data_IF_286394089038
#
_entry.id   IF_286394089038
#
_cell.length_a   1.000
_cell.length_b   1.000
_cell.length_c   1.000
_cell.angle_alpha   90.00
_cell.angle_beta   90.00
_cell.angle_gamma   90.00
#
_symmetry.space_group_name_H-M   'P 1'
#
loop_
_entity.id
_entity.type
_entity.pdbx_description
1 polymer ?
#
# COMPACT_ATOMS: atom_id res chain seq x y z
N UNK A 1 -23.55 -5.28 70.59
CA UNK A 1 -23.24 -4.49 71.97
C UNK A 1 -21.91 -4.32 72.50
N UNK A 2 -21.75 -2.87 72.47
CA UNK A 2 -20.33 -2.52 73.23
C UNK A 2 -19.04 -2.84 73.48
N UNK A 3 -18.15 -3.04 72.68
CA UNK A 3 -17.35 -1.47 73.16
C UNK A 3 -15.62 -2.24 73.52
N UNK A 4 -14.41 -1.47 73.44
CA UNK A 4 -13.88 -0.58 73.90
C UNK A 4 -12.98 -0.97 74.50
N UNK A 5 -11.38 -1.14 74.82
CA UNK A 5 -10.81 -1.08 75.38
C UNK A 5 -9.18 -0.68 74.85
N UNK A 6 -8.13 0.06 74.47
CA UNK A 6 -7.38 0.94 74.91
C UNK A 6 -6.06 0.01 75.34
N UNK A 7 -4.97 0.61 74.44
CA UNK A 7 -3.35 1.22 74.68
C UNK A 7 -3.08 0.91 75.87
N UNK A 8 -1.71 0.10 76.13
CA UNK A 8 -1.08 0.82 77.49
C UNK A 8 0.39 0.22 76.50
N UNK A 9 1.25 1.27 76.83
CA UNK A 9 2.93 1.56 76.01
C UNK A 9 3.86 0.96 76.68
N UNK A 10 5.24 0.69 75.59
CA UNK A 10 6.56 1.05 76.28
C UNK A 10 7.17 -0.21 77.48
N UNK A 11 8.27 -0.47 77.38
CA UNK A 11 9.44 -0.98 76.79
C UNK A 11 10.81 -1.54 77.47
N UNK A 12 11.19 -2.81 77.00
CA UNK A 12 12.49 -2.89 77.56
C UNK A 12 13.37 -3.13 76.27
N UNK A 13 14.72 -2.69 76.58
CA UNK A 13 15.53 -2.49 75.58
C UNK A 13 16.16 -4.15 76.19
N UNK A 14 17.22 -4.92 75.72
CA UNK A 14 18.58 -5.64 76.17
C UNK A 14 19.09 -5.58 74.36
N UNK A 15 20.06 -5.62 73.83
CA UNK A 15 21.01 -5.45 72.67
C UNK A 15 21.94 -7.01 73.34
N UNK A 16 22.44 -7.35 71.92
CA UNK A 16 23.29 -7.92 71.85
C UNK A 16 23.09 -9.46 71.15
N UNK A 17 22.75 -10.01 69.90
CA UNK A 17 23.91 -9.15 68.33
C UNK A 17 24.58 -11.45 68.81
N UNK A 18 23.74 -12.32 68.18
CA UNK A 18 24.70 -12.72 66.54
C UNK A 18 23.55 -13.77 66.15
N UNK A 19 23.80 -13.61 64.67
CA UNK A 19 23.62 -14.77 63.65
C UNK A 19 21.86 -14.95 63.61
N UNK A 20 21.35 -14.28 62.32
CA UNK A 20 20.10 -14.72 61.64
C UNK A 20 20.11 -15.58 60.97
N UNK A 21 19.10 -16.86 61.33
CA UNK A 21 19.30 -17.97 60.31
C UNK A 21 17.48 -18.00 60.23
N UNK A 22 17.37 -17.35 58.98
CA UNK A 22 15.72 -17.41 58.75
C UNK A 22 15.78 -18.20 57.15
N UNK A 23 15.09 -18.92 57.18
CA UNK A 23 14.96 -20.01 55.88
C UNK A 23 13.30 -19.30 55.81
N UNK A 24 13.47 -18.66 54.49
CA UNK A 24 12.60 -18.52 53.58
C UNK A 24 12.82 -19.46 52.03
N UNK A 25 11.29 -19.86 51.72
CA UNK A 25 11.29 -20.73 50.61
C UNK A 25 11.55 -20.12 49.15
N UNK A 26 12.90 -20.37 48.67
CA UNK A 26 13.04 -19.97 47.15
C UNK A 26 11.50 -20.30 46.79
N UNK A 27 11.24 -19.50 45.61
CA UNK A 27 9.96 -19.62 44.86
C UNK A 27 11.35 -19.53 43.24
N UNK A 28 10.51 -21.02 43.23
CA UNK A 28 11.47 -21.72 41.57
C UNK A 28 11.20 -20.92 40.86
N UNK A 29 11.34 -19.20 40.31
CA UNK A 29 11.21 -18.55 38.99
C UNK A 29 11.54 -19.73 37.93
N UNK A 30 10.54 -20.29 37.30
CA UNK A 30 11.59 -20.72 36.01
C UNK A 30 11.73 -19.69 35.19
N UNK A 31 12.53 -19.49 35.17
CA UNK A 31 13.65 -18.42 34.05
C UNK A 31 12.98 -19.49 32.71
N UNK A 32 12.04 -19.00 32.03
CA UNK A 32 11.97 -19.20 30.90
C UNK A 32 13.00 -18.71 29.75
N UNK A 33 14.05 -19.36 29.47
CA UNK A 33 15.05 -18.85 28.76
C UNK A 33 14.88 -19.09 27.81
N UNK A 34 14.52 -17.42 27.09
CA UNK A 34 14.42 -17.27 25.64
C UNK A 34 15.62 -17.69 24.95
N UNK A 35 15.12 -18.71 23.93
CA UNK A 35 16.13 -19.39 23.32
C UNK A 35 16.86 -18.23 22.77
N UNK A 36 18.31 -18.23 22.50
CA UNK A 36 18.89 -17.39 21.64
C UNK A 36 18.97 -17.56 19.98
N UNK A 37 18.44 -16.87 19.33
CA UNK A 37 18.13 -17.02 18.07
C UNK A 37 19.62 -17.23 17.89
N UNK A 38 19.31 -18.41 17.13
CA UNK A 38 20.90 -19.03 16.29
C UNK A 38 20.93 -18.21 15.35
N UNK A 39 22.44 -17.21 15.14
CA UNK A 39 23.13 -15.85 14.70
C UNK A 39 22.94 -16.48 13.31
N UNK A 40 21.89 -16.10 12.17
CA UNK A 40 21.73 -16.17 10.84
C UNK A 40 23.43 -16.04 9.96
N UNK A 41 23.94 -16.90 9.70
CA UNK A 41 25.58 -16.79 9.11
C UNK A 41 24.83 -15.93 7.56
N UNK A 42 24.89 -14.35 6.99
CA UNK A 42 24.53 -13.76 6.37
C UNK A 42 25.89 -14.41 5.14
N UNK A 43 25.89 -15.09 4.26
CA UNK A 43 26.60 -15.29 3.13
C UNK A 43 26.36 -14.40 2.59
N UNK A 44 27.16 -13.81 1.32
CA UNK A 44 26.61 -13.36 0.19
C UNK A 44 27.07 -13.88 -0.87
N UNK A 45 25.76 -14.02 -2.05
CA UNK A 45 26.18 -14.88 -2.82
C UNK A 45 26.83 -13.78 -3.76
N UNK A 46 28.07 -14.20 -4.52
CA UNK A 46 28.66 -13.50 -5.64
C UNK A 46 28.35 -13.22 -6.87
N UNK A 47 27.17 -14.14 -7.14
CA UNK A 47 26.27 -14.01 -8.15
C UNK A 47 24.99 -13.07 -8.29
N UNK A 48 25.07 -12.68 -6.99
CA UNK A 48 24.01 -11.91 -6.82
C UNK A 48 24.65 -10.21 -7.61
N UNK A 49 23.71 -10.01 -8.09
CA UNK A 49 24.64 -8.76 -9.18
C UNK A 49 23.95 -7.33 -8.33
N UNK A 50 24.56 -6.77 -8.15
CA UNK A 50 23.98 -4.98 -7.82
C UNK A 50 23.33 -4.04 -8.08
N UNK A 51 23.53 -4.36 -9.58
CA UNK A 51 23.75 -3.32 -10.32
C UNK A 51 23.51 -4.01 -12.21
N UNK A 52 22.37 -3.95 -12.61
CA UNK A 52 21.78 -4.16 -13.47
C UNK A 52 21.42 -2.99 -14.61
N UNK A 53 22.30 -2.99 -15.14
CA UNK A 53 22.53 -2.21 -16.30
C UNK A 53 20.91 -1.51 -17.50
N UNK A 54 19.89 -2.65 -17.35
CA UNK A 54 18.46 -2.56 -18.00
C UNK A 54 17.73 -1.49 -16.85
N UNK A 55 18.29 -1.53 -15.60
CA UNK A 55 17.60 -1.06 -14.67
C UNK A 55 15.95 -1.78 -14.51
N UNK A 56 15.23 -1.05 -13.54
CA UNK A 56 14.15 -2.01 -13.04
C UNK A 56 12.82 -1.87 -14.70
N UNK A 57 12.66 -3.08 -14.46
CA UNK A 57 11.35 -3.46 -15.75
C UNK A 57 10.40 -3.12 -15.26
N UNK A 58 9.43 -2.01 -16.56
CA UNK A 58 8.34 -1.56 -16.35
C UNK A 58 6.84 -2.76 -16.43
N UNK A 59 7.19 -4.13 -17.23
CA UNK A 59 5.79 -4.75 -17.25
C UNK A 59 6.97 -6.08 -16.87
N UNK A 60 6.15 -6.92 -15.93
CA UNK A 60 7.52 -7.62 -14.82
C UNK A 60 6.01 -9.18 -14.83
N UNK A 61 6.38 -9.99 -16.38
CA UNK A 61 5.69 -11.17 -15.56
C UNK A 61 5.73 -12.17 -14.42
N UNK A 62 4.82 -12.87 -14.23
CA UNK A 62 4.81 -13.41 -13.29
C UNK A 62 4.36 -15.14 -13.14
N UNK A 63 4.79 -15.99 -13.86
CA UNK A 63 4.71 -16.95 -14.27
C UNK A 63 4.09 -17.12 -15.71
N UNK A 64 2.64 -17.40 -15.98
CA UNK A 64 1.51 -17.05 -16.78
C UNK A 64 1.44 -16.07 -16.70
N UNK A 65 1.08 -14.84 -16.11
CA UNK A 65 0.70 -13.70 -16.13
C UNK A 65 1.55 -12.44 -16.02
N UNK A 66 0.99 -12.00 -17.51
CA UNK A 66 1.45 -10.87 -17.91
C UNK A 66 0.56 -9.48 -17.79
N UNK A 67 1.20 -8.75 -17.16
CA UNK A 67 0.25 -7.47 -17.23
C UNK A 67 0.11 -6.81 -19.08
N UNK A 68 -1.09 -6.31 -18.61
CA UNK A 68 -1.81 -6.23 -20.25
C UNK A 68 -2.13 -4.40 -20.30
N UNK A 69 -1.60 -3.52 -21.10
CA UNK A 69 -1.68 -2.21 -21.01
C UNK A 69 -2.54 -2.02 -22.39
N UNK A 70 -3.54 -0.98 -22.52
CA UNK A 70 -4.19 -0.95 -24.22
C UNK A 70 -3.30 0.19 -24.25
N UNK A 71 -3.51 0.02 -26.16
CA UNK A 71 -2.72 0.78 -27.10
C UNK A 71 -2.66 2.21 -26.75
N UNK A 72 -4.13 2.55 -26.02
CA UNK A 72 -4.09 4.35 -26.07
C UNK A 72 -4.09 4.76 -24.49
N UNK A 73 -3.29 4.02 -23.28
CA UNK A 73 -3.33 4.18 -22.59
C UNK A 73 -1.85 4.55 -22.19
N UNK A 74 -1.31 5.40 -21.20
CA UNK A 74 -0.39 5.88 -21.26
C UNK A 74 0.36 5.59 -19.55
N UNK A 75 1.26 4.93 -19.47
CA UNK A 75 2.18 4.19 -18.16
C UNK A 75 3.32 4.68 -18.64
N UNK A 76 4.12 5.66 -16.95
CA UNK A 76 4.90 6.43 -17.39
C UNK A 76 6.00 5.09 -17.32
N UNK A 77 7.06 5.77 -17.45
CA UNK A 77 8.46 4.45 -17.62
C UNK A 77 9.08 4.06 -16.45
N UNK A 78 8.71 5.00 -15.16
CA UNK A 78 9.36 4.80 -14.09
C UNK A 78 7.89 3.93 -12.92
N UNK A 79 7.21 3.19 -13.64
CA UNK A 79 6.32 2.49 -13.05
C UNK A 79 6.47 1.03 -13.17
N UNK A 80 5.72 0.31 -12.17
CA UNK A 80 6.22 -1.12 -12.05
C UNK A 80 4.96 -1.50 -11.95
N UNK A 81 4.72 -2.28 -13.10
CA UNK A 81 3.45 -3.39 -13.46
C UNK A 81 3.86 -5.17 -13.35
N UNK A 82 3.52 -5.26 -12.40
CA UNK A 82 3.50 -6.79 -11.91
C UNK A 82 2.69 -7.91 -12.03
N UNK A 83 2.40 -9.22 -12.39
CA UNK A 83 1.64 -9.78 -12.25
C UNK A 83 0.22 -9.51 -12.88
N UNK A 84 -0.64 -10.02 -12.43
CA UNK A 84 -2.05 -9.80 -13.18
C UNK A 84 -3.03 -8.12 -13.25
N UNK A 85 -2.20 -7.49 -14.06
CA UNK A 85 -2.37 -6.11 -14.07
C UNK A 85 -3.08 -5.86 -15.38
N UNK A 86 -3.94 -4.78 -15.68
CA UNK A 86 -4.94 -4.37 -17.22
C UNK A 86 -5.38 -3.40 -17.00
N UNK A 87 -4.73 -2.80 -17.89
CA UNK A 87 -4.64 -1.19 -17.61
C UNK A 87 -5.87 -0.99 -19.26
N UNK A 88 -6.83 -0.70 -18.55
CA UNK A 88 -8.13 -0.57 -19.91
C UNK A 88 -7.59 1.07 -20.86
N UNK A 89 -8.89 0.74 -21.61
CA UNK A 89 -8.24 1.78 -22.72
C UNK A 89 -8.69 3.73 -21.86
N UNK A 90 -7.61 4.55 -22.18
CA UNK A 90 -7.66 5.85 -21.96
C UNK A 90 -7.51 5.80 -20.62
N UNK A 91 -7.06 4.33 -20.50
CA UNK A 91 -6.22 4.81 -18.68
C UNK A 91 -4.98 5.42 -18.59
N UNK A 92 -4.39 6.12 -17.46
CA UNK A 92 -3.48 6.62 -17.13
C UNK A 92 -2.63 6.17 -16.13
N UNK A 93 -1.46 5.66 -15.97
CA UNK A 93 -0.50 5.17 -14.45
C UNK A 93 0.79 6.30 -14.88
N UNK A 94 0.86 6.76 -13.45
CA UNK A 94 1.70 8.22 -13.69
C UNK A 94 2.72 7.60 -12.68
N UNK A 95 3.78 8.84 -12.80
CA UNK A 95 5.44 8.21 -12.61
C UNK A 95 5.71 7.62 -10.86
N UNK A 96 6.41 6.93 -10.69
CA UNK A 96 6.66 5.85 -9.32
C UNK A 96 5.37 5.15 -8.95
N UNK A 97 4.67 5.24 -9.58
CA UNK A 97 3.64 3.87 -9.35
C UNK A 97 3.92 2.35 -9.28
N UNK A 98 3.83 1.85 -8.00
CA UNK A 98 3.66 0.36 -8.16
C UNK A 98 2.23 -0.40 -8.53
N UNK A 99 2.28 -1.29 -9.01
CA UNK A 99 0.76 -1.67 -9.30
C UNK A 99 1.57 -3.67 -9.35
N UNK A 100 1.32 -4.28 -8.11
CA UNK A 100 1.55 -5.22 -7.79
C UNK A 100 0.03 -6.47 -7.87
N UNK A 101 0.03 -7.33 -8.89
CA UNK A 101 -1.29 -8.43 -9.01
C UNK A 101 -0.41 -9.58 -9.04
N UNK A 102 0.27 -10.12 -7.76
CA UNK A 102 0.94 -11.37 -7.89
C UNK A 102 0.41 -12.26 -7.02
N UNK A 103 -0.99 -11.68 -6.23
CA UNK A 103 -1.75 -12.34 -5.24
C UNK A 103 -3.22 -12.65 -6.06
N UNK A 104 -3.68 -11.74 -6.50
CA UNK A 104 -5.04 -11.39 -7.55
C UNK A 104 -4.91 -9.58 -8.60
N UNK A 105 -6.19 -10.57 -8.98
CA UNK A 105 -6.12 -9.21 -10.23
C UNK A 105 -6.29 -7.66 -10.19
N UNK A 106 -5.59 -6.77 -10.82
CA UNK A 106 -5.58 -5.41 -10.35
C UNK A 106 -6.37 -5.21 -11.88
N UNK A 107 -7.39 -4.11 -12.23
CA UNK A 107 -7.91 -3.89 -13.02
C UNK A 107 -8.39 -2.63 -12.96
N UNK A 108 -7.58 -1.38 -14.24
CA UNK A 108 -7.75 -0.03 -14.27
C UNK A 108 -8.91 0.37 -14.98
N UNK A 109 -9.53 0.84 -15.16
CA UNK A 109 -11.04 0.91 -15.87
C UNK A 109 -10.58 2.00 -16.71
N UNK A 110 -11.49 2.19 -17.72
CA UNK A 110 -11.50 3.06 -18.84
C UNK A 110 -11.81 5.13 -18.37
N UNK A 111 -10.85 5.68 -18.85
CA UNK A 111 -10.40 7.44 -18.78
C UNK A 111 -9.74 6.67 -16.98
N UNK A 112 -9.65 6.48 -16.40
CA UNK A 112 -9.24 6.26 -14.81
C UNK A 112 -7.35 6.41 -14.67
N UNK A 113 -6.81 7.47 -13.84
CA UNK A 113 -6.06 7.67 -13.54
C UNK A 113 -5.20 7.40 -12.05
N UNK A 114 -4.16 6.50 -12.31
CA UNK A 114 -3.26 6.78 -11.02
C UNK A 114 -2.35 7.58 -11.04
N UNK A 115 -2.39 8.49 -10.07
CA UNK A 115 -1.41 9.46 -9.89
C UNK A 115 -0.03 9.43 -9.08
N UNK A 116 0.77 10.17 -9.09
CA UNK A 116 2.27 9.32 -8.85
C UNK A 116 2.77 8.75 -7.56
N UNK A 117 3.02 7.95 -7.64
CA UNK A 117 3.65 7.07 -6.34
C UNK A 117 2.63 6.70 -5.62
N UNK A 118 1.81 5.71 -6.37
CA UNK A 118 0.51 5.57 -5.80
C UNK A 118 1.19 3.56 -5.55
N UNK A 119 0.64 3.10 -4.92
CA UNK A 119 0.86 1.65 -4.69
C UNK A 119 -0.48 0.45 -4.74
N UNK A 120 -0.93 0.24 -5.44
CA UNK A 120 -1.96 -0.97 -5.72
C UNK A 120 -1.22 -2.42 -5.41
N UNK A 121 -1.67 -3.07 -4.41
CA UNK A 121 -1.57 -4.30 -4.51
C UNK A 121 -2.74 -5.15 -3.66
N UNK A 122 -3.07 -6.55 -4.53
CA UNK A 122 -4.01 -7.39 -4.08
C UNK A 122 -3.52 -8.40 -3.43
N UNK A 123 -4.62 -8.04 -2.06
CA UNK A 123 -4.20 -9.39 -1.17
C UNK A 123 -5.04 -10.68 -1.53
N UNK A 124 -4.18 -11.59 -0.44
CA UNK A 124 -4.84 -13.30 -1.30
C UNK A 124 -6.16 -13.76 -0.81
N UNK A 125 -6.65 -13.17 0.48
CA UNK A 125 -7.98 -13.18 0.40
C UNK A 125 -8.62 -11.92 1.48
N UNK A 126 -9.67 -11.74 1.38
CA UNK A 126 -10.09 -10.66 2.24
C UNK A 126 -10.58 -10.90 3.16
N UNK A 127 -10.58 -10.40 4.77
CA UNK A 127 -10.95 -10.97 5.52
C UNK A 127 -12.44 -10.75 5.98
N UNK A 128 -12.99 -10.30 5.39
CA UNK A 128 -14.53 -10.15 5.33
C UNK A 128 -15.34 -10.95 4.08
N UNK A 129 -14.34 -11.64 3.51
CA UNK A 129 -14.82 -12.77 2.68
C UNK A 129 -15.28 -12.28 0.91
N UNK A 130 -15.10 -11.19 0.79
CA UNK A 130 -15.04 -10.21 -0.47
C UNK A 130 -14.15 -10.40 -0.86
N UNK A 131 -14.60 -10.67 -3.06
CA UNK A 131 -13.26 -10.12 -3.33
C UNK A 131 -11.94 -9.85 -3.22
N UNK A 132 -11.31 -10.10 -2.99
CA UNK A 132 -9.78 -9.58 -2.76
C UNK A 132 -9.20 -9.10 -3.93
N UNK A 133 -9.86 -8.60 -5.29
CA UNK A 133 -8.94 -7.91 -6.57
C UNK A 133 -9.12 -6.82 -6.14
N UNK A 134 -8.17 -5.78 -6.65
CA UNK A 134 -8.47 -4.38 -7.14
C UNK A 134 -9.18 -3.86 -8.13
N UNK A 135 -9.98 -3.37 -8.00
CA UNK A 135 -11.30 -3.10 -9.55
C UNK A 135 -11.21 -1.80 -9.33
N UNK A 136 -10.74 -0.91 -10.13
CA UNK A 136 -11.22 0.37 -10.52
C UNK A 136 -11.60 0.84 -11.53
N UNK A 137 -13.03 1.15 -11.75
CA UNK A 137 -14.27 1.12 -13.05
C UNK A 137 -13.41 2.45 -13.54
N UNK A 138 -14.61 2.92 -14.27
CA UNK A 138 -14.35 3.94 -15.13
C UNK A 138 -14.27 5.52 -14.59
N UNK A 139 -13.52 6.37 -15.51
CA UNK A 139 -13.97 7.96 -14.80
C UNK A 139 -12.94 7.96 -12.97
N UNK A 140 -12.41 7.16 -12.67
CA UNK A 140 -12.02 6.98 -11.62
C UNK A 140 -10.63 8.11 -11.51
N UNK A 141 -10.41 8.92 -10.59
CA UNK A 141 -9.50 9.91 -10.13
C UNK A 141 -8.61 9.40 -8.73
N UNK A 142 -7.57 8.34 -9.19
CA UNK A 142 -6.61 8.32 -7.94
C UNK A 142 -5.48 9.43 -7.45
N UNK A 143 -5.63 9.74 -6.37
CA UNK A 143 -4.53 10.85 -6.28
C UNK A 143 -3.40 10.33 -5.63
N UNK A 144 -2.62 11.26 -6.26
CA UNK A 144 -0.93 11.36 -5.73
C UNK A 144 -0.63 10.01 -4.11
N UNK A 145 0.53 9.70 -4.04
CA UNK A 145 0.60 8.78 -2.92
C UNK A 145 -0.51 7.84 -2.22
N UNK A 146 -1.41 7.39 -2.86
CA UNK A 146 -2.36 6.38 -2.78
C UNK A 146 -1.76 4.91 -2.08
N UNK A 147 -2.51 4.81 -1.40
CA UNK A 147 -2.48 3.22 -1.08
C UNK A 147 -3.29 2.67 -1.29
N UNK A 148 -3.94 1.50 -2.10
CA UNK A 148 -4.77 0.65 -2.44
C UNK A 148 -4.43 -0.53 -2.33
N UNK A 149 -5.48 -1.44 -1.28
CA UNK A 149 -5.01 -3.15 -1.17
C UNK A 149 -6.48 -3.75 -1.35
N UNK A 150 -6.84 -4.69 -2.05
CA UNK A 150 -7.71 -5.49 -2.64
C UNK A 150 -9.53 -4.64 -2.47
N UNK A 151 -9.16 -3.49 -3.44
CA UNK A 151 -10.62 -2.32 -3.36
C UNK A 151 -11.05 -2.36 -4.44
N UNK A 152 -12.54 -2.35 -4.64
CA UNK A 152 -13.66 -1.64 -5.46
C UNK A 152 -14.07 -0.44 -5.50
N UNK A 153 -13.31 -0.05 -6.28
CA UNK A 153 -13.80 1.72 -6.54
C UNK A 153 -14.80 1.91 -7.89
N UNK A 154 -16.06 1.93 -7.53
CA UNK A 154 -17.08 1.88 -8.72
C UNK A 154 -16.79 3.81 -9.48
N UNK A 155 -17.52 3.77 -10.67
CA UNK A 155 -17.43 5.07 -11.95
C UNK A 155 -17.25 6.03 -10.61
N UNK A 156 -16.97 6.84 -11.55
CA UNK A 156 -17.06 8.49 -11.50
C UNK A 156 -16.72 8.76 -9.64
N UNK A 157 -15.38 8.44 -9.02
CA UNK A 157 -15.06 8.47 -8.17
C UNK A 157 -13.86 9.28 -8.06
N UNK A 158 -13.37 10.30 -6.81
CA UNK A 158 -12.16 11.05 -6.91
C UNK A 158 -11.50 10.42 -5.37
N UNK A 159 -10.93 9.56 -5.56
CA UNK A 159 -9.89 9.40 -4.28
C UNK A 159 -9.07 10.33 -4.10
N UNK A 160 -8.61 11.37 -2.93
CA UNK A 160 -7.74 12.58 -2.48
C UNK A 160 -6.74 11.74 -2.20
N UNK A 161 -5.81 12.73 -2.66
CA UNK A 161 -3.99 12.58 -2.22
C UNK A 161 -3.80 11.89 -0.97
N UNK A 162 -2.88 11.11 -0.89
CA UNK A 162 -2.47 10.09 0.28
C UNK A 162 -3.33 9.60 1.06
N UNK A 163 -4.50 8.76 0.65
CA UNK A 163 -5.58 8.08 0.83
C UNK A 163 -5.12 6.47 0.72
N UNK A 164 -5.68 6.24 1.62
CA UNK A 164 -5.24 4.61 2.20
C UNK A 164 -6.61 3.40 2.16
N UNK A 165 -7.03 3.07 1.09
CA UNK A 165 -8.56 2.01 0.95
C UNK A 165 -7.59 0.48 1.43
N UNK A 166 -8.50 -0.19 2.78
CA UNK A 166 -7.95 -1.22 2.83
C UNK A 166 -8.78 -2.41 2.34
N UNK A 167 -8.43 -3.62 2.67
CA UNK A 167 -9.00 -4.75 2.18
C UNK A 167 -10.49 -4.80 2.47
N UNK A 168 -10.98 -4.94 1.27
CA UNK A 168 -12.97 -4.91 0.72
C UNK A 168 -13.42 -3.91 1.06
N UNK A 169 -12.59 -2.55 0.96
CA UNK A 169 -13.15 -1.27 1.16
C UNK A 169 -14.00 -1.39 -0.08
N UNK A 170 -15.69 -0.87 -0.36
CA UNK A 170 -16.29 -0.38 -1.19
C UNK A 170 -16.32 0.72 -1.56
N UNK A 171 -16.36 1.93 -2.52
CA UNK A 171 -16.38 3.42 -2.90
C UNK A 171 -17.69 3.68 -4.13
N UNK A 172 -18.62 3.99 -3.89
CA UNK A 172 -19.51 3.82 -4.17
C UNK A 172 -19.68 4.71 -5.48
N UNK A 173 -20.74 4.84 -6.56
CA UNK A 173 -20.18 5.52 -7.31
C UNK A 173 -20.53 6.87 -7.28
N UNK A 174 -19.89 7.89 -8.03
CA UNK A 174 -20.36 10.03 -7.17
C UNK A 174 -19.09 9.67 -6.09
N UNK A 175 -18.34 9.40 -5.46
CA UNK A 175 -18.13 9.29 -4.12
C UNK A 175 -16.68 9.97 -4.17
N UNK A 176 -16.39 10.85 -3.60
CA UNK A 176 -15.11 11.73 -3.45
C UNK A 176 -14.35 11.72 -1.50
N UNK A 177 -13.43 11.16 -1.62
CA UNK A 177 -12.58 10.92 -1.21
C UNK A 177 -12.06 11.96 -0.77
N UNK A 178 -11.97 12.67 0.89
CA UNK A 178 -10.47 13.83 0.57
C UNK A 178 -8.95 13.10 1.20
N UNK A 179 -8.23 14.34 0.24
CA UNK A 179 -6.99 14.19 1.18
C UNK A 179 -6.77 13.10 2.37
N UNK A 180 -5.78 12.50 2.61
CA UNK A 180 -5.56 11.78 3.98
C UNK A 180 -6.61 11.02 4.10
N UNK A 181 -7.54 10.40 3.32
CA UNK A 181 -8.31 9.52 4.21
C UNK A 181 -7.81 8.03 4.05
N UNK A 182 -8.68 7.84 5.39
CA UNK A 182 -7.75 6.35 5.27
C UNK A 182 -9.84 5.46 5.80
N UNK A 183 -9.67 4.48 4.69
CA UNK A 183 -10.79 3.65 4.85
C UNK A 183 -10.32 2.45 5.13
N UNK A 184 -11.31 2.11 6.58
CA UNK A 184 -10.72 0.43 7.21
C UNK A 184 -11.40 -0.64 6.42
N UNK A 185 -11.20 -1.67 6.52
CA UNK A 185 -11.20 -2.40 5.50
C UNK A 185 -12.99 -3.19 5.64
N UNK A 186 -13.50 -3.55 4.63
CA UNK A 186 -14.58 -3.82 4.68
C UNK A 186 -15.93 -2.42 4.85
N UNK A 187 -14.82 -1.28 4.68
CA UNK A 187 -16.18 -0.35 5.02
C UNK A 187 -16.74 0.12 3.41
N UNK A 188 -17.87 0.37 3.46
CA UNK A 188 -18.79 0.78 2.36
C UNK A 188 -18.47 1.88 2.30
N UNK A 189 -18.25 3.41 1.48
CA UNK A 189 -18.64 4.65 1.08
C UNK A 189 -19.65 4.60 0.57
N UNK A 190 -20.89 4.98 0.90
CA UNK A 190 -22.25 5.03 -0.14
C UNK A 190 -22.07 6.26 -1.25
N UNK A 191 -22.60 6.24 -2.44
CA UNK A 191 -22.92 7.09 -3.04
C UNK A 191 -23.09 8.42 -3.60
N UNK A 192 -22.44 9.76 -3.60
CA UNK A 192 -22.62 10.42 -3.74
C UNK A 192 -22.68 11.60 -2.79
N UNK A 193 -21.48 10.91 -2.04
CA UNK A 193 -20.96 11.29 -0.54
C UNK A 193 -19.29 11.92 -0.59
N UNK A 194 -19.39 12.70 0.74
CA UNK A 194 -17.59 13.10 0.37
C UNK A 194 -17.40 12.41 1.89
N UNK A 195 -16.20 11.92 2.16
CA UNK A 195 -16.03 11.14 3.22
C UNK A 195 -14.83 11.51 3.51
N UNK A 196 -14.02 11.78 4.60
CA UNK A 196 -13.04 12.96 5.04
C UNK A 196 -12.25 11.92 6.31
N UNK A 197 -10.57 11.82 6.34
CA UNK A 197 -9.97 12.01 7.92
C UNK A 197 -9.69 10.34 7.76
N UNK A 198 -8.85 10.18 9.02
CA UNK A 198 -8.31 8.90 9.49
C UNK A 198 -8.78 7.95 10.77
N UNK A 199 -9.87 7.37 10.95
CA UNK A 199 -10.67 6.64 9.79
C UNK A 199 -11.21 7.63 9.13
N UNK A 200 -11.99 7.13 8.05
CA UNK A 200 -12.72 8.07 7.40
C UNK A 200 -13.99 8.12 7.87
N UNK A 201 -14.57 9.23 7.59
CA UNK A 201 -15.91 9.36 8.24
C UNK A 201 -16.74 10.48 6.98
N UNK A 202 -18.27 9.70 7.18
CA UNK A 202 -19.30 10.83 6.56
C UNK A 202 -18.92 12.63 6.88
N UNK A 203 -18.28 13.30 5.80
CA UNK A 203 -18.66 14.58 5.75
C UNK A 203 -20.10 15.31 5.39
N UNK A 204 -20.54 15.19 4.31
CA UNK A 204 -21.74 15.56 4.23
C UNK A 204 -22.00 15.28 2.16
N UNK A 205 -23.17 15.03 1.68
CA UNK A 205 -23.59 15.07 0.46
C UNK A 205 -22.72 15.71 -0.45
N UNK A 206 -22.60 15.34 -1.44
CA UNK A 206 -22.46 15.81 -2.81
C UNK A 206 -22.98 16.82 -3.54
N UNK A 207 -22.64 17.87 -4.06
CA UNK A 207 -23.68 18.82 -4.81
C UNK A 207 -24.08 18.74 -6.34
N UNK A 208 -24.64 18.51 -6.78
CA UNK A 208 -24.61 18.14 -8.55
C UNK A 208 -23.86 18.38 -9.13
N UNK A 209 -23.32 19.91 -9.23
CA UNK A 209 -21.98 20.85 -9.89
C UNK A 209 -20.92 19.85 -9.43
N UNK A 210 -20.62 19.53 -8.30
CA UNK A 210 -19.30 18.79 -8.02
C UNK A 210 -19.24 16.86 -8.47
N UNK A 211 -20.52 16.95 -8.80
CA UNK A 211 -20.91 15.07 -9.30
C UNK A 211 -20.41 15.60 -11.02
N UNK A 212 -20.63 16.34 -11.38
CA UNK A 212 -20.91 16.93 -13.05
C UNK A 212 -19.33 17.14 -13.47
N UNK A 213 -18.38 17.40 -12.28
CA UNK A 213 -17.12 17.97 -12.58
C UNK A 213 -16.31 16.79 -12.30
N UNK A 214 -16.49 15.27 -12.31
CA UNK A 214 -15.59 14.12 -11.27
C UNK A 214 -15.14 14.02 -13.03
N UNK A 215 -16.54 13.39 -13.64
CA UNK A 215 -15.74 12.86 -15.00
C UNK A 215 -14.93 14.05 -16.38
N UNK A 216 -14.91 15.51 -15.20
CA UNK A 216 -14.42 16.56 -16.90
C UNK A 216 -13.07 16.36 -16.01
N UNK A 217 -12.50 16.17 -14.42
CA UNK A 217 -11.22 16.15 -14.23
C UNK A 217 -10.24 15.14 -14.42
N UNK A 218 -11.24 14.00 -14.94
CA UNK A 218 -10.89 12.36 -15.50
C UNK A 218 -9.92 12.39 -16.76
N UNK A 219 -11.30 13.32 -17.73
CA UNK A 219 -11.07 13.40 -19.17
C UNK A 219 -9.61 14.62 -19.56
N UNK A 220 -10.03 15.58 -18.48
CA UNK A 220 -8.61 16.56 -18.56
C UNK A 220 -7.32 16.29 -18.14
N UNK A 221 -7.54 15.16 -17.34
CA UNK A 221 -6.06 13.87 -16.92
C UNK A 221 -5.42 13.30 -18.15
N UNK A 222 -6.48 12.78 -18.65
CA UNK A 222 -5.96 11.79 -19.62
C UNK A 222 -6.17 12.55 -21.21
N UNK A 223 -6.44 13.92 -21.36
CA UNK A 223 -5.66 14.35 -22.25
C UNK A 223 -4.56 15.24 -22.12
N UNK A 224 -3.96 15.31 -20.71
CA UNK A 224 -2.65 15.86 -20.45
C UNK A 224 -1.76 13.74 -20.61
N UNK A 225 -2.63 13.21 -20.35
CA UNK A 225 -1.93 11.61 -20.35
C UNK A 225 -1.11 11.78 -22.34
N UNK A 226 -2.23 12.33 -23.03
CA UNK A 226 -1.92 12.17 -24.25
C UNK A 226 -0.43 12.49 -24.67
N UNK A 227 -0.43 14.29 -24.36
CA UNK A 227 0.11 14.98 -24.33
C UNK A 227 1.60 14.15 -23.60
N UNK A 228 1.71 14.02 -22.85
CA UNK A 228 3.00 12.79 -22.28
C UNK A 228 2.88 11.40 -22.96
N UNK A 229 2.01 11.10 -23.54
CA UNK A 229 1.95 9.78 -24.43
C UNK A 229 2.70 10.27 -25.86
N UNK A 230 2.10 11.14 -26.29
CA UNK A 230 3.38 11.45 -27.83
C UNK A 230 4.69 11.88 -27.50
N UNK A 231 5.37 12.31 -26.68
CA UNK A 231 6.47 12.41 -26.14
C UNK A 231 7.73 11.16 -25.88
N UNK A 232 6.48 9.91 -26.04
CA UNK A 232 7.51 8.75 -25.84
C UNK A 232 6.78 7.86 -27.17
N UNK A 233 7.57 7.82 -27.77
CA UNK A 233 8.02 6.57 -28.81
C UNK A 233 7.93 5.43 -28.04
N UNK A 234 7.47 3.94 -29.15
CA UNK A 234 7.08 2.51 -28.89
C UNK A 234 8.49 1.75 -28.38
N UNK A 235 9.76 2.45 -29.06
CA UNK A 235 11.20 1.55 -29.27
C UNK A 235 11.81 2.59 -28.29
N UNK A 236 12.93 2.42 -27.85
CA UNK A 236 13.86 3.73 -27.15
C UNK A 236 15.15 3.52 -27.74
N UNK A 237 15.81 3.94 -27.84
CA UNK A 237 17.14 4.19 -28.07
C UNK A 237 18.19 3.80 -27.32
N UNK A 238 18.00 3.38 -26.12
CA UNK A 238 18.89 2.78 -25.08
C UNK A 238 20.04 1.18 -25.71
N UNK A 239 19.22 0.91 -26.64
CA UNK A 239 20.24 -0.32 -27.25
C UNK A 239 21.15 -0.09 -27.58
N UNK A 240 21.33 1.31 -28.21
CA UNK A 240 22.98 2.09 -28.88
C UNK A 240 24.06 2.41 -27.62
N UNK A 241 23.23 2.80 -26.43
CA UNK A 241 23.95 2.93 -25.37
C UNK A 241 24.70 1.68 -24.99
N UNK A 242 24.33 0.48 -25.34
CA UNK A 242 24.60 -0.46 -24.44
C UNK A 242 25.39 -1.11 -25.08
N UNK A 243 25.19 -1.28 -26.78
CA UNK A 243 25.86 -1.71 -27.74
C UNK A 243 27.67 -0.79 -27.73
N UNK A 244 27.59 0.37 -27.45
CA UNK A 244 28.53 1.07 -27.60
C UNK A 244 29.38 1.06 -25.73
N UNK A 245 28.58 1.11 -24.62
CA UNK A 245 28.99 0.17 -23.65
C UNK A 245 29.58 -1.25 -23.50
N UNK A 246 29.18 -2.24 -24.32
CA UNK A 246 29.81 -3.73 -24.82
C UNK A 246 30.91 -3.42 -25.70
N UNK A 247 31.22 -2.45 -26.61
CA UNK A 247 32.25 -1.92 -27.44
C UNK A 247 33.32 -1.67 -26.51
N UNK A 248 33.01 -0.96 -25.54
CA UNK A 248 34.14 -0.22 -24.84
C UNK A 248 35.04 -0.82 -23.34
N UNK A 249 33.74 -2.54 -23.49
CA UNK A 249 34.49 -3.48 -22.59
C UNK A 249 34.93 -4.51 -22.82
N UNK A 250 35.34 -4.17 -24.68
CA UNK A 250 35.80 -5.52 -25.56
C UNK A 250 35.33 -6.31 -25.85
N UNK A 251 34.11 -6.38 -25.79
CA UNK A 251 33.04 -7.80 -25.71
C UNK A 251 32.45 -7.89 -27.08
N UNK A 252 32.46 -8.50 -28.17
CA UNK A 252 31.73 -8.20 -29.79
C UNK A 252 31.05 -8.39 -29.76
N UNK A 253 29.91 -7.74 -30.31
CA UNK A 253 28.41 -7.87 -30.38
C UNK A 253 28.43 -8.80 -31.71
#
# INVERSE_FOLDING_TARGET
MANLARFSKRALRSAHALARHHVQPQVLAAERAFATEAAKSITPSPDRVKWDYRGQRMIIPLGQWLPKVAVDAYVAPNVVLAGQVTVWDGASVWPGSVLRGDLNKISIGFCSNVQERSVLHAAWSSPTGLPADTLIERYVTIGAYSLLRSCTIEPECIIGQHSILMEGSLVETQSILEAGSVVPPGRRIPSGELWAGNPARFVRTLTHEEILEIPKLAVAINDLSRDYYSEFLPYSTVYLEVEKFKKSLGISV
#
